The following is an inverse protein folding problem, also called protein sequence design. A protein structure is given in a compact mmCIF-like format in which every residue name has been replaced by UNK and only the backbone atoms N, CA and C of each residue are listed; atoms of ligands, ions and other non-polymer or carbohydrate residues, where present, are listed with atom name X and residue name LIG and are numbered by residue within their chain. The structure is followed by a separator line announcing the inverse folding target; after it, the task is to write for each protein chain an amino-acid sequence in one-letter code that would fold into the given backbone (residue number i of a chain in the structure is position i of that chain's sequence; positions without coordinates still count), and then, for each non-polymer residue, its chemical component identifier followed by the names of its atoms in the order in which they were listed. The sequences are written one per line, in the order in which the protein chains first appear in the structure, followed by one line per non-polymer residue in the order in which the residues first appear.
data_IF_332193591049
#
_entry.id   IF_332193591049
#
_cell.length_a   1.000
_cell.length_b   1.000
_cell.length_c   1.000
_cell.angle_alpha   90.00
_cell.angle_beta   90.00
_cell.angle_gamma   90.00
#
_symmetry.space_group_name_H-M   'P 1'
#
loop_
_entity.id
_entity.type
_entity.pdbx_description
1 polymer ?
#
# COMPACT_ATOMS: atom_id res chain seq x y z
N UNK A 1 11.72 32.26 65.59
CA UNK A 1 11.51 31.91 63.65
C UNK A 1 11.03 30.46 64.14
N UNK A 2 9.84 30.17 64.65
CA UNK A 2 9.39 29.18 64.72
C UNK A 2 9.83 27.66 64.23
N UNK A 3 10.04 26.57 64.95
CA UNK A 3 10.36 25.11 64.69
C UNK A 3 9.04 24.37 63.92
N UNK A 4 8.11 24.94 63.82
CA UNK A 4 6.85 24.85 62.68
C UNK A 4 7.46 25.13 61.20
N UNK A 5 7.23 26.48 61.12
CA UNK A 5 8.43 26.73 59.60
C UNK A 5 9.23 25.85 58.99
N UNK A 6 10.24 25.52 59.97
CA UNK A 6 10.87 24.31 59.04
C UNK A 6 10.70 23.27 58.91
N UNK A 7 10.14 22.94 59.65
CA UNK A 7 9.16 21.14 59.31
C UNK A 7 8.16 21.28 58.10
N UNK A 8 7.55 22.48 58.23
CA UNK A 8 6.83 22.74 57.30
C UNK A 8 7.42 22.87 55.80
N UNK A 9 8.58 23.82 55.38
CA UNK A 9 9.12 23.54 55.03
C UNK A 9 10.24 22.62 54.34
N UNK A 10 10.33 21.70 55.13
CA UNK A 10 11.00 20.38 54.89
C UNK A 10 9.94 19.17 54.37
N UNK A 11 9.18 19.35 54.96
CA UNK A 11 7.44 18.37 53.92
C UNK A 11 7.38 18.90 52.07
N UNK A 12 7.10 19.84 52.29
CA UNK A 12 6.76 20.79 51.12
C UNK A 12 8.22 20.11 49.92
N UNK A 13 9.49 20.74 50.56
CA UNK A 13 10.45 19.73 49.95
C UNK A 13 10.68 18.70 49.24
N UNK A 14 10.22 17.63 50.06
CA UNK A 14 9.89 16.13 50.21
C UNK A 14 8.99 15.60 49.38
N UNK A 15 7.79 16.84 49.40
CA UNK A 15 6.39 16.33 48.48
C UNK A 15 6.88 16.61 46.76
N UNK A 16 8.02 18.04 46.95
CA UNK A 16 7.64 18.51 45.52
C UNK A 16 8.97 17.73 44.55
N UNK A 17 10.00 17.08 45.33
CA UNK A 17 10.69 15.91 45.06
C UNK A 17 10.45 14.94 44.64
N UNK A 18 9.54 14.70 45.38
CA UNK A 18 8.60 13.08 45.00
C UNK A 18 7.69 12.88 43.86
N UNK A 19 7.04 14.86 43.46
CA UNK A 19 6.19 14.95 42.43
C UNK A 19 7.41 14.93 41.17
N UNK A 20 8.17 15.94 40.93
CA UNK A 20 9.26 15.86 40.15
C UNK A 20 9.64 14.80 39.62
N UNK A 21 10.15 13.69 40.26
CA UNK A 21 10.41 12.88 40.12
C UNK A 21 9.42 11.26 39.26
N UNK A 22 7.84 11.63 40.24
CA UNK A 22 6.76 11.13 39.03
C UNK A 22 7.08 11.59 37.67
N UNK A 23 6.77 12.60 36.96
CA UNK A 23 7.20 13.52 36.25
C UNK A 23 7.73 12.96 35.57
N UNK A 24 9.22 12.84 35.73
CA UNK A 24 10.70 12.35 35.10
C UNK A 24 10.30 11.02 34.45
N UNK A 25 9.65 10.06 35.21
CA UNK A 25 9.34 8.61 35.11
C UNK A 25 8.33 8.32 34.27
N UNK A 26 6.76 9.16 34.37
CA UNK A 26 6.29 9.22 33.53
C UNK A 26 6.45 9.49 32.04
N UNK A 27 7.11 10.93 31.77
CA UNK A 27 8.02 11.27 30.53
C UNK A 27 8.71 10.64 30.33
N UNK A 28 9.68 9.63 30.64
CA UNK A 28 10.25 8.21 30.59
C UNK A 28 9.59 7.00 29.78
N UNK A 29 8.41 7.01 30.07
CA UNK A 29 7.55 5.64 30.17
C UNK A 29 6.64 6.23 29.04
N UNK A 30 6.20 7.37 28.40
CA UNK A 30 5.63 7.88 27.34
C UNK A 30 6.47 7.31 26.26
N UNK A 31 7.53 7.48 26.23
CA UNK A 31 8.36 6.88 25.14
C UNK A 31 8.33 5.56 24.49
N UNK A 32 7.70 4.69 24.97
CA UNK A 32 7.61 3.06 24.69
C UNK A 32 5.82 2.97 23.95
N UNK A 33 5.30 4.14 23.97
CA UNK A 33 3.89 4.00 23.43
C UNK A 33 4.23 4.84 21.83
N UNK A 34 5.57 5.76 21.48
CA UNK A 34 6.04 6.17 20.95
C UNK A 34 6.24 4.96 19.92
N UNK A 35 7.12 3.99 20.30
CA UNK A 35 7.27 3.15 18.95
C UNK A 35 6.76 1.76 18.65
N UNK A 36 5.61 1.63 19.43
CA UNK A 36 4.23 0.78 18.79
C UNK A 36 3.61 2.14 17.67
N UNK A 37 3.67 3.08 17.79
CA UNK A 37 3.38 3.92 16.85
C UNK A 37 4.03 4.17 15.29
N UNK A 38 5.69 4.01 15.70
CA UNK A 38 6.22 4.20 14.68
C UNK A 38 6.50 2.60 13.97
N UNK A 39 6.54 2.04 14.74
CA UNK A 39 6.57 0.66 13.98
C UNK A 39 5.30 0.17 12.82
N UNK A 40 3.96 0.94 13.32
CA UNK A 40 2.52 1.00 12.93
C UNK A 40 2.93 2.14 11.17
N UNK A 41 3.43 2.92 11.69
CA UNK A 41 3.93 4.22 10.83
C UNK A 41 4.83 3.47 9.52
N UNK A 42 5.86 2.95 9.86
CA UNK A 42 6.73 2.19 9.18
C UNK A 42 6.40 1.20 8.37
N UNK A 43 5.14 0.28 8.85
CA UNK A 43 4.57 -0.99 8.03
C UNK A 43 4.20 -0.34 7.04
N UNK A 44 3.15 0.97 7.27
CA UNK A 44 2.21 1.52 6.39
C UNK A 44 3.15 2.01 4.98
N UNK A 45 3.95 2.76 5.49
CA UNK A 45 4.97 3.28 4.80
C UNK A 45 5.46 1.92 3.97
N UNK A 46 6.19 1.13 4.52
CA UNK A 46 6.68 -0.44 3.33
C UNK A 46 5.67 -0.40 2.79
N UNK A 47 3.81 -1.00 2.81
CA UNK A 47 3.10 -1.55 2.17
C UNK A 47 2.73 -0.71 1.47
N UNK A 48 2.95 0.79 1.24
CA UNK A 48 2.78 1.80 0.15
C UNK A 48 3.80 1.79 -0.47
N UNK A 49 4.71 1.58 -0.38
CA UNK A 49 5.98 1.48 -1.21
C UNK A 49 5.90 0.03 -2.27
N UNK A 50 5.41 -1.13 -1.55
CA UNK A 50 5.02 -2.48 -2.36
C UNK A 50 4.12 -1.67 -3.39
N UNK A 51 3.22 -1.47 -3.25
CA UNK A 51 2.04 -0.96 -4.10
C UNK A 51 2.28 -0.09 -5.05
N UNK A 52 3.44 1.16 -5.03
CA UNK A 52 3.95 1.67 -5.70
C UNK A 52 4.43 1.03 -6.39
N UNK A 53 5.49 0.52 -6.72
CA UNK A 53 6.00 -0.47 -7.17
C UNK A 53 5.17 -1.49 -7.90
N UNK A 54 4.32 -2.05 -7.50
CA UNK A 54 3.64 -2.38 -8.27
C UNK A 54 2.20 -2.39 -9.45
N UNK A 55 2.00 -0.98 -8.77
CA UNK A 55 1.57 -0.04 -9.75
C UNK A 55 2.66 0.08 -10.81
N UNK A 56 3.53 0.58 -10.77
CA UNK A 56 4.65 1.01 -11.99
C UNK A 56 5.02 -0.20 -12.42
N UNK A 57 5.20 -1.35 -12.34
CA UNK A 57 4.84 -2.58 -13.05
C UNK A 57 3.69 -2.77 -13.85
N UNK A 58 2.85 -2.68 -13.66
CA UNK A 58 1.35 -2.74 -14.41
C UNK A 58 1.40 -1.96 -14.99
N UNK A 59 1.59 -0.40 -14.70
CA UNK A 59 1.72 0.79 -16.38
C UNK A 59 2.76 0.06 -17.26
N UNK A 60 3.68 -0.52 -16.73
CA UNK A 60 5.15 -0.49 -17.78
C UNK A 60 4.48 -1.76 -18.78
N UNK A 61 3.58 -3.00 -17.88
CA UNK A 61 2.98 -4.40 -18.66
C UNK A 61 2.12 -3.77 -19.52
N UNK A 62 1.22 -3.03 -19.26
CA UNK A 62 0.16 -1.86 -20.14
C UNK A 62 0.95 -1.13 -21.26
N UNK A 63 2.02 -0.61 -21.15
CA UNK A 63 3.24 0.25 -22.44
C UNK A 63 3.31 -1.00 -23.14
N UNK A 64 3.97 -1.69 -22.70
CA UNK A 64 4.58 -3.25 -23.61
C UNK A 64 3.38 -3.79 -24.28
N UNK A 65 2.17 -4.22 -23.82
CA UNK A 65 0.99 -4.62 -24.39
C UNK A 65 0.96 -3.80 -25.81
N UNK A 66 1.19 -2.57 -25.17
CA UNK A 66 0.58 -1.11 -26.49
C UNK A 66 1.75 -0.85 -27.47
N UNK A 67 2.97 -2.07 -27.38
CA UNK A 67 4.09 -2.12 -28.24
C UNK A 67 4.94 -1.17 -27.70
N UNK A 68 5.10 -0.09 -27.26
CA UNK A 68 5.74 0.90 -26.52
C UNK A 68 7.06 0.27 -25.28
N UNK A 69 8.25 1.09 -26.00
CA UNK A 69 9.38 0.87 -24.94
C UNK A 69 10.07 -0.82 -25.10
N UNK A 70 9.94 -1.56 -26.05
CA UNK A 70 10.12 -2.73 -26.36
C UNK A 70 11.88 -2.59 -25.99
N UNK A 71 12.38 -1.90 -26.80
CA UNK A 71 14.06 -1.72 -27.21
C UNK A 71 14.74 -2.61 -25.67
N UNK A 72 14.28 -2.31 -24.59
CA UNK A 72 14.90 -2.56 -23.86
C UNK A 72 14.44 -4.42 -23.21
N UNK A 73 13.66 -4.80 -23.98
CA UNK A 73 13.01 -6.25 -23.42
C UNK A 73 13.98 -6.89 -23.90
N UNK A 74 14.08 -8.12 -23.19
CA UNK A 74 15.14 -9.43 -24.07
C UNK A 74 13.93 -10.11 -24.86
N UNK A 75 15.16 -11.03 -25.77
CA UNK A 75 13.98 -11.97 -26.45
C UNK A 75 13.11 -12.85 -25.96
N UNK A 76 13.32 -13.56 -24.50
CA UNK A 76 12.81 -14.31 -24.04
C UNK A 76 10.69 -13.38 -23.77
N UNK A 77 11.26 -12.14 -22.90
CA UNK A 77 10.54 -11.67 -23.05
C UNK A 77 9.56 -11.15 -23.67
N UNK A 78 9.86 -10.86 -25.13
CA UNK A 78 9.58 -9.88 -26.01
C UNK A 78 8.50 -11.57 -26.46
N UNK A 79 8.81 -12.50 -26.97
CA UNK A 79 8.40 -13.79 -27.83
C UNK A 79 7.26 -13.63 -26.15
N UNK A 80 7.54 -13.75 -24.81
CA UNK A 80 6.24 -13.94 -23.84
C UNK A 80 4.86 -13.05 -24.46
N UNK A 81 5.24 -11.99 -24.60
CA UNK A 81 4.13 -10.66 -25.07
C UNK A 81 3.64 -11.41 -25.92
N UNK A 82 4.46 -11.27 -27.13
CA UNK A 82 3.89 -11.85 -28.90
C UNK A 82 2.95 -12.89 -28.41
N UNK A 83 3.16 -14.01 -27.82
CA UNK A 83 1.94 -15.11 -27.92
C UNK A 83 1.03 -14.89 -26.59
N UNK A 84 1.19 -14.09 -25.81
CA UNK A 84 -0.08 -13.54 -25.18
C UNK A 84 -0.82 -12.51 -26.06
N UNK A 85 -0.29 -11.83 -26.81
CA UNK A 85 -1.28 -10.85 -27.84
C UNK A 85 -1.77 -11.88 -28.81
N UNK A 86 -1.20 -12.81 -29.55
CA UNK A 86 -1.70 -13.68 -30.49
C UNK A 86 -2.73 -14.08 -29.70
N UNK A 87 -2.90 -14.77 -28.59
CA UNK A 87 -4.14 -15.91 -27.68
C UNK A 87 -5.22 -14.22 -27.63
N UNK A 88 -4.55 -13.10 -27.33
CA UNK A 88 -5.64 -12.30 -27.04
C UNK A 88 -6.52 -12.00 -28.03
N UNK A 89 -5.92 -11.50 -28.90
CA UNK A 89 -6.17 -11.20 -30.63
C UNK A 89 -7.09 -12.79 -30.99
N UNK A 90 -6.65 -13.49 -30.88
CA UNK A 90 -7.48 -14.88 -31.46
C UNK A 90 -8.95 -15.42 -30.78
N UNK A 91 -8.63 -15.18 -29.09
CA UNK A 91 -10.04 -14.73 -28.04
C UNK A 91 -10.87 -14.16 -28.35
N UNK A 92 -10.49 -12.65 -28.76
CA UNK A 92 -11.41 -11.91 -29.13
C UNK A 92 -12.12 -11.75 -30.91
N UNK A 93 -11.04 -12.28 -31.67
CA UNK A 93 -11.83 -12.74 -33.28
C UNK A 93 -13.24 -14.08 -33.06
N UNK A 94 -12.56 -14.73 -31.81
CA UNK A 94 -13.42 -15.93 -31.92
C UNK A 94 -15.10 -15.31 -31.03
N UNK A 95 -15.03 -15.03 -29.92
CA UNK A 95 -15.80 -14.11 -29.40
C UNK A 95 -16.76 -13.29 -30.32
N UNK A 96 -16.14 -12.33 -30.74
CA UNK A 96 -16.67 -11.58 -32.06
C UNK A 96 -17.73 -12.49 -33.36
N UNK A 97 -16.76 -13.20 -33.70
CA UNK A 97 -17.63 -14.68 -34.80
C UNK A 97 -18.54 -14.98 -34.17
N UNK A 98 -18.46 -15.68 -33.10
CA UNK A 98 -19.81 -15.95 -32.16
C UNK A 98 -20.63 -15.31 -31.96
N UNK A 99 -21.04 -14.04 -31.79
CA UNK A 99 -21.85 -13.33 -31.59
C UNK A 99 -22.19 -12.51 -33.04
N UNK A 100 -21.77 -12.60 -33.73
CA UNK A 100 -22.29 -12.37 -35.33
C UNK A 100 -22.75 -13.55 -35.73
N UNK A 101 -22.58 -14.89 -35.41
CA UNK A 101 -23.20 -16.28 -35.82
C UNK A 101 -24.66 -16.30 -34.96
N UNK A 102 -24.82 -15.55 -33.85
CA UNK A 102 -26.05 -15.54 -32.58
C UNK A 102 -26.86 -14.44 -33.37
N UNK A 103 -26.56 -13.17 -33.72
CA UNK A 103 -27.24 -12.21 -34.23
C UNK A 103 -28.22 -12.64 -36.03
N UNK A 104 -27.03 -13.58 -36.69
CA UNK A 104 -27.69 -13.69 -38.06
C UNK A 104 -28.49 -14.50 -37.65
N UNK A 105 -28.30 -15.46 -37.25
CA UNK A 105 -29.33 -16.82 -36.36
C UNK A 105 -30.87 -15.91 -35.66
N UNK A 106 -31.01 -15.69 -35.16
CA UNK A 106 -32.03 -14.65 -34.29
C UNK A 106 -32.55 -13.74 -35.75
N UNK A 107 -32.01 -12.90 -36.91
CA UNK A 107 -32.36 -12.41 -38.38
C UNK A 107 -33.23 -13.18 -38.18
N UNK A 108 -32.66 -14.57 -39.01
CA UNK A 108 -33.19 -15.54 -39.38
C UNK A 108 -34.40 -16.26 -39.36
N UNK A 109 -34.60 -16.18 -37.86
CA UNK A 109 -36.03 -16.52 -36.83
C UNK A 109 -36.81 -15.45 -36.85
N UNK A 110 -36.43 -14.37 -36.90
CA UNK A 110 -37.63 -12.85 -37.38
C UNK A 110 -38.19 -12.68 -38.56
N UNK A 111 -37.30 -13.35 -39.88
CA UNK A 111 -37.66 -12.96 -40.93
C UNK A 111 -38.13 -14.23 -41.36
N UNK A 112 -38.39 -15.31 -40.53
CA UNK A 112 -38.93 -16.25 -41.73
C UNK A 112 -40.65 -16.48 -40.73
#
# INVERSE_FOLDING_TARGET
MSKARKFLFRKKLVSDKATIERYKKACAESTNTGSVSEASTQYYQQEAAKLCAEIGNLQNSSRHMMGESLSFMNMKDLKNLESKLEKGISRNRSNKAGINLSLSTECMYVTC
#
